data_IF_409903400944
#
_entry.id   IF_409903400944
#
_cell.length_a   1.000
_cell.length_b   1.000
_cell.length_c   1.000
_cell.angle_alpha   90.00
_cell.angle_beta   90.00
_cell.angle_gamma   90.00
#
_symmetry.space_group_name_H-M   'P 1'
#
loop_
_entity.id
_entity.type
_entity.pdbx_description
1 polymer ?
#
# COMPACT_ATOMS: atom_id res chain seq x y z
N UNK A 1 4.69 -24.10 25.92
CA UNK A 1 5.53 -23.12 27.02
C UNK A 1 5.32 -21.82 26.66
N UNK A 2 4.45 -20.92 26.23
CA UNK A 2 5.02 -19.45 25.49
C UNK A 2 5.65 -18.72 26.04
N UNK A 3 6.80 -17.88 25.06
CA UNK A 3 7.74 -17.33 25.54
C UNK A 3 7.11 -15.79 25.91
N UNK A 4 7.35 -15.44 27.21
CA UNK A 4 6.98 -13.95 27.53
C UNK A 4 7.19 -12.85 26.17
N UNK A 5 6.29 -12.05 26.09
CA UNK A 5 6.36 -10.84 25.31
C UNK A 5 6.64 -9.32 25.99
N UNK A 6 7.43 -8.90 25.33
CA UNK A 6 7.77 -7.32 25.82
C UNK A 6 6.13 -6.54 26.27
N UNK A 7 6.24 -5.31 27.35
CA UNK A 7 5.03 -4.48 27.22
C UNK A 7 3.61 -5.15 27.62
N UNK A 8 3.47 -6.60 27.14
CA UNK A 8 2.31 -7.64 27.46
C UNK A 8 1.93 -7.54 26.09
N UNK A 9 2.62 -7.41 24.95
CA UNK A 9 2.08 -7.52 23.83
C UNK A 9 1.23 -8.75 23.49
N UNK A 10 0.43 -8.81 22.66
CA UNK A 10 0.05 -10.41 22.01
C UNK A 10 1.11 -10.53 20.95
N UNK A 11 1.07 -12.52 21.35
CA UNK A 11 1.68 -13.57 20.75
C UNK A 11 2.00 -13.12 19.39
N UNK A 12 0.44 -12.88 18.72
CA UNK A 12 0.37 -13.14 17.04
C UNK A 12 1.04 -11.45 16.70
N UNK A 13 1.92 -11.54 15.89
CA UNK A 13 2.52 -10.23 15.39
C UNK A 13 1.71 -9.54 14.37
N UNK A 14 0.50 -10.30 14.40
CA UNK A 14 -0.25 -9.60 13.54
C UNK A 14 -1.45 -8.67 14.01
N UNK A 15 -1.98 -8.82 15.58
CA UNK A 15 -2.00 -8.41 16.43
C UNK A 15 -1.44 -7.00 17.27
N UNK A 16 -0.33 -7.79 17.42
CA UNK A 16 0.99 -6.56 18.13
C UNK A 16 1.23 -5.78 16.86
N UNK A 17 0.98 -5.55 15.92
CA UNK A 17 1.54 -4.59 14.97
C UNK A 17 -0.29 -3.92 14.83
N UNK A 18 -1.33 -4.18 15.01
CA UNK A 18 -2.75 -3.66 15.16
C UNK A 18 -2.79 -2.60 15.93
N UNK A 19 -2.32 -3.05 17.52
CA UNK A 19 -2.08 -2.27 18.67
C UNK A 19 -1.48 -1.06 18.70
N UNK A 20 0.15 -1.46 17.82
CA UNK A 20 1.18 -0.93 18.12
C UNK A 20 1.06 -0.03 17.19
N UNK A 21 0.23 0.11 15.91
CA UNK A 21 0.04 1.01 14.69
C UNK A 21 -1.58 1.69 14.97
N UNK A 22 -2.29 1.50 15.97
CA UNK A 22 -3.47 2.17 16.74
C UNK A 22 -3.87 3.67 16.48
N UNK A 23 -2.42 4.36 17.05
CA UNK A 23 -3.03 5.96 17.18
C UNK A 23 -2.04 6.06 15.77
N UNK A 24 -0.92 5.92 15.23
CA UNK A 24 -0.61 6.49 14.09
C UNK A 24 -1.16 6.35 12.98
N UNK A 25 -2.31 5.01 12.80
CA UNK A 25 -3.28 5.00 11.69
C UNK A 25 -4.21 6.04 11.96
N UNK A 26 -4.98 6.23 13.44
CA UNK A 26 -5.77 7.25 13.50
C UNK A 26 -5.38 8.65 13.35
N UNK A 27 -4.14 8.77 13.35
CA UNK A 27 -3.63 10.19 13.05
C UNK A 27 -3.60 10.27 11.29
N UNK A 28 -3.31 9.13 10.30
CA UNK A 28 -2.99 9.23 9.44
C UNK A 28 -4.69 9.43 8.37
N UNK A 29 -4.93 8.48 9.04
CA UNK A 29 -6.56 8.76 8.50
C UNK A 29 -7.08 10.48 8.88
N UNK A 30 -6.79 10.83 10.17
CA UNK A 30 -7.30 12.58 10.12
C UNK A 30 -6.12 13.42 9.34
N UNK A 31 -5.29 13.01 8.33
CA UNK A 31 -4.57 14.10 7.55
C UNK A 31 -5.33 14.76 7.14
N UNK A 32 -5.36 16.02 6.38
CA UNK A 32 -5.72 17.10 5.55
C UNK A 32 -6.64 16.45 4.42
N UNK A 33 -5.36 15.99 4.03
CA UNK A 33 -5.79 15.58 2.86
C UNK A 33 -6.74 14.13 2.78
N UNK A 34 -6.70 13.22 3.55
CA UNK A 34 -7.05 12.04 3.50
C UNK A 34 -8.39 12.22 4.03
N UNK A 35 -8.86 13.13 5.14
CA UNK A 35 -9.92 13.41 5.34
C UNK A 35 -11.06 14.51 4.21
N UNK A 36 -10.44 14.98 3.41
CA UNK A 36 -10.89 15.97 2.18
C UNK A 36 -11.27 14.97 1.05
N UNK A 37 -10.34 14.13 1.06
CA UNK A 37 -10.43 12.74 -0.33
C UNK A 37 -11.49 12.13 0.73
N UNK A 38 -11.84 11.25 2.15
CA UNK A 38 -12.97 10.87 2.79
C UNK A 38 -14.20 11.71 1.89
N UNK A 39 -14.12 12.99 2.34
CA UNK A 39 -15.65 13.55 2.23
C UNK A 39 -15.52 14.20 0.53
N UNK A 40 -14.86 13.39 -0.32
CA UNK A 40 -14.78 13.33 -1.40
C UNK A 40 -14.27 15.08 -2.47
N UNK A 41 -13.92 15.54 -1.55
CA UNK A 41 -13.24 16.57 -1.70
C UNK A 41 -11.80 16.26 -2.22
N UNK A 42 -11.66 15.33 -2.93
CA UNK A 42 -10.38 15.59 -3.92
C UNK A 42 -10.44 16.17 -5.38
N UNK A 43 -9.33 17.02 -5.93
CA UNK A 43 -8.94 17.68 -7.07
C UNK A 43 -8.43 16.34 -7.95
N UNK A 44 -8.69 16.64 -9.09
CA UNK A 44 -7.78 15.77 -9.78
C UNK A 44 -6.67 16.28 -9.95
N UNK A 45 -6.13 17.36 -9.67
CA UNK A 45 -4.12 17.52 -9.40
C UNK A 45 -3.52 16.92 -7.96
N UNK A 46 -4.55 16.62 -6.90
CA UNK A 46 -4.29 15.93 -5.47
C UNK A 46 -4.21 14.79 -5.47
N UNK A 47 -5.14 14.03 -6.45
CA UNK A 47 -5.44 12.87 -6.78
C UNK A 47 -3.93 12.23 -8.01
N UNK A 48 -3.72 12.95 -8.73
CA UNK A 48 -2.53 12.27 -10.00
C UNK A 48 -0.98 12.48 -8.76
N UNK A 49 -0.90 13.45 -7.92
CA UNK A 49 0.00 13.26 -6.78
C UNK A 49 -0.05 12.56 -6.18
N UNK A 50 -0.98 11.89 -5.61
CA UNK A 50 -0.84 10.66 -4.57
C UNK A 50 -0.81 9.08 -5.87
N UNK A 51 -1.27 9.26 -6.79
CA UNK A 51 -0.86 8.02 -7.45
C UNK A 51 0.46 8.00 -7.96
N UNK A 52 0.88 9.20 -8.48
CA UNK A 52 2.31 9.65 -8.59
C UNK A 52 3.26 9.02 -6.89
N UNK A 53 2.65 9.32 -5.76
CA UNK A 53 3.68 9.21 -5.49
C UNK A 53 3.75 7.71 -4.32
N UNK A 54 1.99 7.07 -5.10
CA UNK A 54 1.99 5.51 -4.32
C UNK A 54 2.89 4.61 -5.74
N UNK A 55 3.29 4.91 -7.26
CA UNK A 55 3.87 4.55 -7.84
C UNK A 55 5.57 4.45 -7.19
N UNK A 56 5.75 5.46 -7.19
CA UNK A 56 7.55 5.45 -6.61
C UNK A 56 7.41 4.66 -5.34
N UNK A 57 7.01 4.63 -4.28
CA UNK A 57 6.98 3.48 -3.07
C UNK A 57 6.55 2.19 -3.84
N UNK A 58 5.60 2.16 -4.49
CA UNK A 58 5.37 0.51 -4.73
C UNK A 58 6.12 0.17 -5.52
N UNK A 59 6.68 0.85 -6.51
CA UNK A 59 8.09 0.38 -7.41
C UNK A 59 9.45 0.34 -5.83
N UNK A 60 9.82 0.29 -5.55
CA UNK A 60 10.66 0.55 -4.51
C UNK A 60 10.29 -0.43 -3.46
N UNK A 61 9.50 -0.83 -2.51
CA UNK A 61 8.85 -1.77 -2.11
C UNK A 61 9.05 -2.83 -2.45
N UNK A 62 8.31 -3.00 -4.00
CA UNK A 62 8.54 -4.53 -4.77
C UNK A 62 9.53 -4.68 -5.48
N UNK A 63 10.56 -3.93 -5.90
CA UNK A 63 12.18 -4.32 -5.89
C UNK A 63 12.56 -4.96 -4.66
N UNK A 64 12.61 -4.31 -3.81
CA UNK A 64 13.14 -4.75 -2.09
C UNK A 64 11.94 -6.07 -1.64
N UNK A 65 10.85 -6.30 -2.15
CA UNK A 65 10.22 -7.46 -2.04
C UNK A 65 10.76 -8.68 -2.89
N UNK A 66 11.03 -8.43 -4.28
CA UNK A 66 11.38 -9.33 -5.23
C UNK A 66 13.08 -9.98 -4.84
N UNK A 67 13.67 -8.74 -4.42
CA UNK A 67 15.11 -8.98 -3.75
C UNK A 67 15.25 -10.05 -2.89
N UNK A 68 14.24 -10.37 -1.56
CA UNK A 68 14.23 -10.96 -0.36
C UNK A 68 12.69 -11.99 -0.44
N UNK A 69 12.30 -12.30 -2.21
CA UNK A 69 11.61 -13.33 -1.53
C UNK A 69 11.74 -14.61 -1.59
N UNK A 70 12.91 -15.13 -1.76
CA UNK A 70 13.42 -16.46 -1.09
C UNK A 70 13.77 -16.38 0.03
N UNK A 71 14.32 -15.22 1.04
CA UNK A 71 14.58 -15.23 2.48
C UNK A 71 13.47 -15.44 3.11
N UNK A 72 14.14 -16.40 4.15
CA UNK A 72 12.94 -17.02 5.15
C UNK A 72 12.00 -15.67 6.00
N UNK A 73 12.63 -14.65 6.20
CA UNK A 73 11.96 -13.49 6.82
C UNK A 73 10.65 -12.71 6.28
N UNK A 74 10.89 -13.20 4.88
CA UNK A 74 9.58 -12.39 3.99
C UNK A 74 8.72 -13.59 3.00
N UNK A 75 9.25 -14.60 2.42
CA UNK A 75 8.78 -15.58 1.89
C UNK A 75 7.70 -15.75 2.12
N UNK A 76 7.26 -16.65 3.25
CA UNK A 76 5.72 -16.85 4.26
C UNK A 76 4.80 -15.74 3.67
N UNK A 77 4.96 -14.53 3.25
CA UNK A 77 4.23 -13.60 3.04
C UNK A 77 4.40 -13.02 1.49
N UNK A 78 5.11 -14.08 0.58
CA UNK A 78 5.66 -13.63 -0.77
C UNK A 78 4.04 -13.95 -1.35
N UNK A 79 3.45 -13.21 -1.80
CA UNK A 79 1.78 -12.75 -2.69
C UNK A 79 1.98 -12.20 -4.05
N UNK A 80 2.86 -12.26 -5.08
CA UNK A 80 3.05 -11.31 -6.28
C UNK A 80 2.17 -11.23 -6.83
N UNK A 81 1.40 -11.68 -7.60
CA UNK A 81 0.06 -12.37 -8.29
C UNK A 81 -1.02 -11.58 -7.69
N UNK A 82 -1.40 -11.61 -6.13
CA UNK A 82 -2.62 -11.40 -5.53
C UNK A 82 -1.86 -9.58 -5.19
N UNK A 83 -1.01 -9.30 -5.46
CA UNK A 83 -0.99 -7.93 -4.52
C UNK A 83 -0.22 -7.04 -4.93
N UNK A 84 1.08 -7.05 -6.10
CA UNK A 84 1.63 -6.58 -6.46
C UNK A 84 0.25 -5.24 -7.04
N UNK A 85 1.20 -4.01 -7.09
CA UNK A 85 0.56 -2.65 -7.39
C UNK A 85 1.20 -1.88 -8.58
N UNK A 86 2.47 -1.97 -9.07
CA UNK A 86 3.34 -1.84 -9.89
C UNK A 86 2.29 -1.58 -11.47
N UNK A 87 2.47 -2.46 -11.80
CA UNK A 87 1.72 -2.73 -13.07
C UNK A 87 0.44 -1.84 -13.27
N UNK A 88 -0.31 -1.60 -12.03
CA UNK A 88 -1.60 -1.33 -12.51
C UNK A 88 -1.72 0.32 -11.88
N UNK A 89 -0.50 0.81 -11.35
CA UNK A 89 -0.19 2.13 -11.27
C UNK A 89 1.14 2.86 -12.23
N UNK A 90 1.19 2.44 -13.44
CA UNK A 90 1.40 2.55 -14.53
C UNK A 90 0.50 2.68 -15.72
N UNK A 91 -0.66 1.60 -15.50
CA UNK A 91 -1.81 1.95 -16.52
C UNK A 91 -2.66 3.12 -15.59
N UNK A 92 -2.61 3.06 -14.35
CA UNK A 92 -3.04 4.58 -14.05
C UNK A 92 -2.71 5.63 -14.17
N UNK A 93 -1.07 5.96 -14.58
CA UNK A 93 -0.42 6.83 -14.57
C UNK A 93 -0.64 7.04 -16.43
N UNK A 94 -0.75 5.98 -16.99
CA UNK A 94 -0.68 6.28 -18.19
C UNK A 94 -1.96 7.45 -18.56
N UNK A 95 -3.27 6.71 -18.11
CA UNK A 95 -4.44 7.39 -17.83
C UNK A 95 -3.79 9.13 -17.29
N UNK A 96 -3.45 9.47 -16.26
CA UNK A 96 -3.98 10.31 -15.63
C UNK A 96 -2.78 11.43 -16.13
N UNK A 97 -1.18 10.95 -16.68
CA UNK A 97 -0.54 11.77 -17.51
C UNK A 97 -0.10 12.01 -18.58
N UNK A 98 -0.60 10.98 -19.33
CA UNK A 98 -0.28 10.55 -21.00
C UNK A 98 0.47 9.68 -21.05
N UNK A 99 0.86 9.36 -22.29
CA UNK A 99 2.00 8.15 -23.01
C UNK A 99 2.99 8.65 -22.29
N UNK A 100 3.44 9.99 -22.17
CA UNK A 100 5.04 10.26 -21.30
C UNK A 100 4.91 10.28 -20.02
N UNK A 101 4.12 9.92 -19.26
CA UNK A 101 4.26 10.01 -17.77
C UNK A 101 5.12 9.49 -17.02
N UNK A 102 6.22 8.63 -17.78
CA UNK A 102 7.15 8.22 -16.85
C UNK A 102 8.22 9.73 -16.76
N UNK A 103 8.21 10.63 -18.00
CA UNK A 103 9.05 11.55 -17.90
C UNK A 103 8.16 13.22 -17.37
N UNK A 104 7.15 12.75 -16.97
CA UNK A 104 6.40 14.24 -16.34
C UNK A 104 5.60 13.76 -15.07
N UNK A 105 5.37 12.64 -14.67
CA UNK A 105 5.28 12.59 -12.84
C UNK A 105 6.45 12.93 -12.15
N UNK A 106 5.86 14.08 -10.76
CA UNK A 106 6.68 14.68 -9.81
C UNK A 106 7.04 13.39 -8.74
N UNK A 107 8.58 13.43 -8.40
CA UNK A 107 8.88 12.83 -7.11
C UNK A 107 9.47 13.99 -6.65
N UNK A 108 8.88 14.52 -5.24
CA UNK A 108 8.84 15.15 -4.43
C UNK A 108 9.48 14.50 -2.83
N UNK A 109 10.13 15.53 -2.27
CA UNK A 109 10.96 15.69 -1.28
C UNK A 109 10.24 14.04 -0.25
N UNK A 110 9.14 14.25 -0.65
CA UNK A 110 8.57 13.18 0.97
C UNK A 110 8.42 11.58 0.15
N UNK A 111 8.30 11.84 -1.37
CA UNK A 111 8.27 10.74 -1.86
C UNK A 111 9.72 9.61 -1.68
N UNK A 112 10.94 10.76 -2.06
CA UNK A 112 12.20 10.36 -1.70
C UNK A 112 12.27 9.63 -0.48
N UNK A 113 11.95 10.21 0.64
CA UNK A 113 12.60 9.87 1.85
C UNK A 113 11.53 8.42 2.01
N UNK A 114 10.86 8.26 1.84
CA UNK A 114 9.93 6.75 1.61
C UNK A 114 10.65 5.84 1.20
N UNK A 115 10.67 6.04 -0.24
CA UNK A 115 11.30 5.14 -1.42
C UNK A 115 12.99 4.57 -0.69
N UNK A 116 14.19 6.16 -0.10
CA UNK A 116 15.15 6.14 0.59
C UNK A 116 15.05 4.55 1.77
N UNK A 117 13.72 4.80 2.77
CA UNK A 117 13.60 3.76 3.33
C UNK A 117 13.37 2.85 2.94
N UNK A 118 12.36 2.11 1.98
CA UNK A 118 12.20 0.69 1.41
C UNK A 118 13.37 0.41 1.35
N UNK A 119 14.17 0.96 0.36
CA UNK A 119 15.52 0.57 0.04
C UNK A 119 16.35 0.02 1.15
N UNK A 120 16.48 0.77 1.92
CA UNK A 120 17.40 0.72 3.52
C UNK A 120 16.71 -0.51 3.58
N UNK A 121 15.62 -0.14 4.35
CA UNK A 121 14.99 -2.08 4.81
C UNK A 121 15.33 -3.04 3.95
N UNK A 122 15.13 -2.88 2.97
CA UNK A 122 15.39 -3.97 1.79
C UNK A 122 16.64 -4.46 1.42
N UNK A 123 17.64 -3.52 2.07
CA UNK A 123 18.86 -3.86 1.74
C UNK A 123 20.02 -4.80 3.02
N UNK A 124 19.25 -3.96 4.03
CA UNK A 124 20.33 -3.78 5.29
C UNK A 124 19.46 -4.20 6.70
N UNK A 125 17.78 -4.90 6.57
CA UNK A 125 17.02 -5.02 7.70
C UNK A 125 16.14 -5.96 6.98
N UNK A 126 16.05 -6.70 6.11
CA UNK A 126 14.92 -7.43 5.55
C UNK A 126 14.05 -7.91 6.51
N UNK A 127 14.20 -8.62 7.40
CA UNK A 127 13.29 -8.86 8.42
C UNK A 127 12.10 -8.00 8.57
N UNK A 128 12.31 -6.54 8.61
CA UNK A 128 11.35 -5.16 8.75
C UNK A 128 10.58 -4.72 7.34
N UNK A 129 10.61 -5.58 6.36
CA UNK A 129 10.31 -5.16 4.93
C UNK A 129 8.84 -5.48 5.15
N UNK A 130 8.37 -6.80 6.02
CA UNK A 130 6.93 -6.78 6.16
C UNK A 130 6.05 -6.05 6.91
N UNK A 131 6.70 -5.01 7.73
CA UNK A 131 6.23 -4.14 8.43
C UNK A 131 5.23 -3.02 7.04
N UNK A 132 6.44 -2.91 6.46
CA UNK A 132 5.46 -2.06 5.23
C UNK A 132 4.77 -2.51 4.12
N UNK A 133 5.21 -4.14 4.10
CA UNK A 133 4.47 -4.53 3.03
C UNK A 133 2.59 -4.67 3.65
N UNK A 134 2.59 -5.70 4.72
CA UNK A 134 1.88 -5.40 5.77
C UNK A 134 0.88 -4.29 5.35
N UNK A 135 1.48 -2.71 6.09
CA UNK A 135 0.54 -2.00 6.10
C UNK A 135 0.03 -0.92 5.18
N UNK A 136 0.48 -1.26 4.25
CA UNK A 136 0.59 -0.79 2.43
C UNK A 136 -0.45 -2.02 2.07
N UNK A 137 -0.05 -3.24 1.98
CA UNK A 137 -1.27 -4.01 1.08
C UNK A 137 -2.60 -4.39 1.79
N UNK A 138 -2.58 -4.76 2.86
CA UNK A 138 -3.77 -4.63 3.92
C UNK A 138 -4.36 -3.61 4.33
N UNK A 139 -3.75 -2.39 4.00
CA UNK A 139 -4.39 -0.59 4.32
C UNK A 139 -5.35 -0.68 2.24
N UNK A 140 -5.00 -0.74 1.73
CA UNK A 140 -5.16 -0.87 0.47
C UNK A 140 -6.81 -2.03 0.33
N UNK A 141 -6.14 -2.98 0.49
CA UNK A 141 -7.32 -3.75 0.76
C UNK A 141 -8.46 -4.16 1.90
N UNK A 142 -8.58 -2.75 2.60
CA UNK A 142 -9.01 -2.70 3.65
C UNK A 142 -10.21 -1.16 3.16
N UNK A 143 -9.19 -0.36 2.98
CA UNK A 143 -9.79 1.18 2.95
C UNK A 143 -10.12 1.26 1.11
N UNK A 144 -9.04 0.76 0.46
CA UNK A 144 -9.17 1.12 -0.47
C UNK A 144 -10.35 1.42 -2.32
N UNK A 145 -11.13 0.18 -1.25
CA UNK A 145 -12.84 0.47 -2.10
C UNK A 145 -13.31 1.31 -1.61
N UNK A 146 -13.51 1.80 -0.57
CA UNK A 146 -13.98 3.14 0.14
C UNK A 146 -13.68 3.85 -1.02
N UNK A 147 -12.03 4.21 -1.00
CA UNK A 147 -11.23 5.80 -2.04
C UNK A 147 -11.77 5.42 -3.23
N UNK A 148 -11.56 4.06 -3.82
CA UNK A 148 -11.80 3.84 -5.23
C UNK A 148 -13.24 4.69 -5.91
N UNK A 149 -14.53 4.40 -4.99
CA UNK A 149 -15.87 4.55 -5.28
C UNK A 149 -15.98 6.63 -5.06
N UNK A 150 -14.99 6.93 -3.86
CA UNK A 150 -14.95 8.13 -3.47
C UNK A 150 -14.38 9.00 -4.97
N UNK A 151 -13.68 8.53 -5.22
CA UNK A 151 -12.42 9.04 -6.36
C UNK A 151 -13.33 8.84 -7.78
N UNK A 152 -13.90 7.77 -8.27
CA UNK A 152 -14.88 7.56 -9.35
C UNK A 152 -15.99 8.72 -9.20
N UNK A 153 -16.45 9.16 -7.92
CA UNK A 153 -17.59 9.79 -7.98
C UNK A 153 -17.20 10.97 -7.98
N UNK A 154 -16.52 11.82 -7.34
CA UNK A 154 -15.38 12.57 -7.34
C UNK A 154 -14.61 12.87 -8.52
N UNK A 155 -14.47 12.52 -9.21
CA UNK A 155 -13.59 12.94 -10.43
C UNK A 155 -14.15 12.63 -11.70
N UNK A 156 -15.61 12.09 -11.71
CA UNK A 156 -16.82 11.83 -12.64
C UNK A 156 -15.77 10.55 -13.51
N UNK A 157 -14.73 9.77 -13.10
CA UNK A 157 -14.51 8.42 -13.81
C UNK A 157 -15.33 7.48 -14.49
N UNK A 158 -14.85 7.09 -15.14
CA UNK A 158 -15.68 5.96 -16.01
C UNK A 158 -15.99 4.52 -15.28
N UNK A 159 -16.95 3.99 -15.29
CA UNK A 159 -17.10 2.54 -14.47
C UNK A 159 -16.68 1.54 -15.01
N UNK A 160 -15.87 1.50 -16.27
CA UNK A 160 -15.22 0.50 -16.59
C UNK A 160 -13.41 0.32 -15.87
N UNK A 161 -13.33 1.57 -15.26
CA UNK A 161 -12.19 1.22 -14.09
C UNK A 161 -10.92 1.91 -14.51
N UNK A 162 -11.13 2.42 -15.57
CA UNK A 162 -9.60 3.22 -16.44
C UNK A 162 -9.45 4.56 -14.99
N UNK A 163 -8.46 4.34 -14.69
CA UNK A 163 -7.48 5.47 -14.01
C UNK A 163 -7.59 4.70 -12.52
N UNK A 164 -8.00 3.72 -12.00
CA UNK A 164 -8.59 2.86 -10.53
C UNK A 164 -8.08 1.80 -10.99
N UNK A 165 -6.78 1.60 -11.63
CA UNK A 165 -6.25 0.10 -11.51
C UNK A 165 -5.75 -0.22 -10.12
N UNK A 166 -4.80 1.15 -9.59
CA UNK A 166 -4.74 0.43 -8.31
C UNK A 166 -5.80 -0.16 -6.97
N UNK A 167 -6.66 -0.05 -7.33
CA UNK A 167 -7.45 0.05 -5.82
C UNK A 167 -8.30 -1.62 -6.87
N UNK A 168 -8.17 -2.07 -7.78
CA UNK A 168 -8.84 -3.38 -8.15
C UNK A 168 -7.74 -4.60 -7.58
N UNK A 169 -8.18 -5.60 -7.30
CA UNK A 169 -7.38 -6.48 -7.10
C UNK A 169 -7.90 -7.92 -7.93
N UNK A 170 -7.86 -8.20 -9.02
CA UNK A 170 -7.86 -9.36 -9.97
C UNK A 170 -7.80 -10.45 -9.62
N UNK A 171 -6.84 -10.77 -9.07
CA UNK A 171 -6.55 -12.08 -8.24
C UNK A 171 -6.76 -11.90 -6.97
N UNK A 172 -7.75 -11.03 -6.51
CA UNK A 172 -8.30 -11.39 -4.82
C UNK A 172 -9.78 -12.03 -5.00
N UNK A 173 -10.68 -12.63 -5.09
CA UNK A 173 -11.91 -13.42 -4.93
C UNK A 173 -12.40 -12.55 -3.88
N UNK A 174 -11.87 -12.60 -2.44
CA UNK A 174 -12.20 -12.15 -0.75
C UNK A 174 -11.31 -11.05 -0.89
N UNK A 175 -11.39 -10.22 -0.11
CA UNK A 175 -10.60 -9.33 -0.03
C UNK A 175 -10.31 -9.63 1.84
N UNK A 176 -11.66 -10.11 2.58
CA UNK A 176 -11.85 -10.50 3.97
C UNK A 176 -10.70 -12.00 4.17
N UNK A 177 -10.91 -13.15 3.26
CA UNK A 177 -10.25 -14.19 3.29
C UNK A 177 -8.63 -14.28 3.41
N UNK A 178 -8.66 -13.14 2.26
CA UNK A 178 -6.62 -12.99 1.66
C UNK A 178 -6.27 -12.04 3.00
N UNK A 179 -7.13 -11.40 3.59
CA UNK A 179 -6.24 -10.50 4.59
C UNK A 179 -6.07 -11.75 6.06
N UNK A 180 -7.14 -12.68 6.30
CA UNK A 180 -7.15 -13.87 7.24
C UNK A 180 -6.00 -14.41 6.78
N UNK A 181 -5.53 -15.28 5.65
CA UNK A 181 -4.00 -15.67 4.99
C UNK A 181 -3.17 -14.86 5.14
N UNK A 182 -3.40 -13.86 4.79
CA UNK A 182 -1.60 -12.43 5.00
C UNK A 182 -1.50 -12.74 6.22
N UNK A 183 -2.50 -12.24 7.50
CA UNK A 183 -1.79 -12.31 8.66
C UNK A 183 -1.45 -13.81 9.41
N UNK A 184 -2.45 -14.95 8.63
CA UNK A 184 -1.68 -16.07 9.82
C UNK A 184 -0.44 -16.54 8.86
N UNK A 185 0.06 -16.30 7.72
CA UNK A 185 1.00 -16.18 7.41
C UNK A 185 2.35 -15.72 7.88
N UNK A 186 1.89 -14.21 8.80
CA UNK A 186 2.96 -13.33 8.99
C UNK A 186 3.35 -13.64 10.75
N UNK A 187 2.44 -14.01 11.41
CA UNK A 187 2.41 -15.17 12.67
C UNK A 187 3.03 -16.03 12.63
#
# INVERSE_FOLDING_TARGET
>A
MERPQPDSMPQDLSEALKEATKEVHTQAENAEFMRNFQKGQVTREGFKLVMASLYHIYVALEEEIERNKESPVFAPVYFPEELHRKAALEQDLAFWYGPRWQEVIPYTPAMQRYVKRLHEVGRTEPELLVAHAYTRYLGDLSGGQVLKKIAQKALGLPSSGEGLAFFTFPNIASATKFKQLYRSRMN
#
